data_IF_410698679316
#
_entry.id   IF_410698679316
#
_cell.length_a   1.000
_cell.length_b   1.000
_cell.length_c   1.000
_cell.angle_alpha   90.00
_cell.angle_beta   90.00
_cell.angle_gamma   90.00
#
_symmetry.space_group_name_H-M   'P 1'
#
loop_
_entity.id
_entity.type
_entity.pdbx_description
1 polymer ?
#
# COMPACT_ATOMS: atom_id res chain seq x y z
N UNK A 1 4.27 -7.50 10.15
CA UNK A 1 3.53 -7.12 9.07
C UNK A 1 1.55 -6.65 9.66
N UNK A 2 1.56 -5.51 10.19
CA UNK A 2 0.09 -5.24 10.03
C UNK A 2 -0.93 -6.34 9.10
N UNK A 3 -2.11 -6.44 9.69
CA UNK A 3 -2.88 -6.76 8.51
C UNK A 3 -3.22 -5.92 7.53
N UNK A 4 -3.28 -4.31 8.07
CA UNK A 4 -3.90 -3.79 7.07
C UNK A 4 -3.04 -3.23 6.25
N UNK A 5 -1.26 -3.69 6.56
CA UNK A 5 -0.61 -3.74 5.44
C UNK A 5 -0.28 -3.87 4.47
N UNK A 6 -0.79 -5.76 4.85
CA UNK A 6 -0.98 -6.35 3.79
C UNK A 6 -2.22 -6.53 2.65
N UNK A 7 -3.04 -5.66 3.59
CA UNK A 7 -4.72 -5.21 2.81
C UNK A 7 -4.27 -4.19 1.36
N UNK A 8 -3.08 -3.13 2.15
CA UNK A 8 -2.52 -2.28 1.01
C UNK A 8 -1.89 -2.82 0.17
N UNK A 9 -1.17 -3.83 0.65
CA UNK A 9 0.05 -4.56 -0.36
C UNK A 9 -0.63 -5.08 -1.34
N UNK A 10 -1.98 -5.73 -1.01
CA UNK A 10 -3.12 -6.42 -1.88
C UNK A 10 -3.95 -5.78 -2.90
N UNK A 11 -4.44 -4.61 -2.33
CA UNK A 11 -4.61 -3.61 -3.71
C UNK A 11 -3.99 -3.07 -4.48
N UNK A 12 -2.87 -3.51 -4.57
CA UNK A 12 -2.44 -2.99 -5.80
C UNK A 12 -2.34 -4.06 -6.76
N UNK A 13 -2.34 -5.54 -6.47
CA UNK A 13 -2.51 -6.68 -7.26
C UNK A 13 -3.97 -6.64 -7.35
N UNK A 14 -5.09 -6.09 -6.69
CA UNK A 14 -6.06 -6.41 -6.48
C UNK A 14 -6.94 -5.47 -7.62
N UNK A 15 -6.17 -4.16 -8.07
CA UNK A 15 -6.50 -3.17 -9.01
C UNK A 15 -5.38 -3.54 -10.36
N UNK A 16 -5.12 -4.11 -10.00
CA UNK A 16 -3.82 -4.79 -11.08
C UNK A 16 -3.04 -3.67 -11.78
N UNK A 17 -2.84 -2.48 -10.96
CA UNK A 17 -1.85 -1.03 -11.11
C UNK A 17 -0.63 -1.80 -9.98
N UNK A 18 0.65 -1.42 -10.70
CA UNK A 18 1.98 -0.95 -9.92
C UNK A 18 2.14 0.10 -8.81
N UNK A 19 1.45 1.05 -9.57
CA UNK A 19 1.16 2.38 -9.05
C UNK A 19 -0.23 2.78 -8.74
N UNK A 20 0.14 3.34 -7.45
CA UNK A 20 -1.68 4.03 -6.59
C UNK A 20 -0.87 5.02 -6.11
N UNK A 21 -1.84 5.96 -6.00
CA UNK A 21 -1.92 7.22 -5.26
C UNK A 21 -2.86 7.11 -4.24
N UNK A 22 -2.53 7.91 -3.12
CA UNK A 22 -2.97 7.79 -1.78
C UNK A 22 -4.59 8.04 -1.51
N UNK A 23 -4.67 8.73 -2.62
CA UNK A 23 -5.92 8.68 -2.51
C UNK A 23 -6.98 7.51 -2.75
N UNK A 24 -6.30 7.12 -3.62
CA UNK A 24 -6.91 5.62 -3.94
C UNK A 24 -7.14 4.16 -2.90
N UNK A 25 -5.97 4.52 -2.31
CA UNK A 25 -5.44 3.70 -0.91
C UNK A 25 -6.42 4.27 0.51
N UNK A 26 -6.84 5.63 0.43
CA UNK A 26 -7.75 5.59 1.44
C UNK A 26 -8.98 5.53 1.10
N UNK A 27 -9.73 5.37 -0.21
CA UNK A 27 -11.03 5.10 -0.77
C UNK A 27 -10.87 3.65 -0.40
N UNK A 28 -10.13 2.71 -0.47
CA UNK A 28 -10.07 1.10 -0.16
C UNK A 28 -9.99 1.07 1.46
N UNK A 29 -8.92 1.72 2.03
CA UNK A 29 -8.69 1.82 3.18
C UNK A 29 -9.52 2.13 4.29
N UNK A 30 -10.54 3.16 4.44
CA UNK A 30 -11.53 3.43 4.57
C UNK A 30 -11.33 5.37 4.83
N UNK A 31 -12.38 5.82 4.72
CA UNK A 31 -12.21 7.30 4.79
C UNK A 31 -12.40 8.50 5.78
N UNK A 32 -12.92 7.54 7.09
CA UNK A 32 -12.45 8.34 8.56
C UNK A 32 -11.21 8.38 8.79
N UNK A 33 -11.33 9.74 9.50
CA UNK A 33 -9.90 10.35 9.79
C UNK A 33 -8.73 9.41 10.53
N UNK A 34 -9.39 8.39 11.57
CA UNK A 34 -9.02 7.47 12.12
C UNK A 34 -8.23 6.24 11.52
N UNK A 35 -9.21 5.92 9.84
CA UNK A 35 -8.72 4.66 9.12
C UNK A 35 -7.57 5.34 7.98
N UNK A 36 -7.35 6.87 7.65
CA UNK A 36 -6.59 7.54 6.95
C UNK A 36 -5.54 7.12 7.69
N UNK A 37 -5.41 7.76 9.04
CA UNK A 37 -4.07 7.55 9.89
C UNK A 37 -3.80 5.94 9.65
N UNK A 38 -4.54 5.16 10.02
CA UNK A 38 -4.11 3.54 9.73
C UNK A 38 -3.15 3.25 8.65
N UNK A 39 -3.64 3.40 7.91
CA UNK A 39 -3.46 3.61 5.93
C UNK A 39 -1.95 4.47 6.04
N UNK A 40 -1.97 5.50 6.29
CA UNK A 40 -0.33 6.01 6.79
C UNK A 40 0.45 4.74 7.54
N UNK A 41 0.14 4.66 8.32
CA UNK A 41 0.64 3.74 8.95
C UNK A 41 1.49 2.49 8.39
N UNK A 42 0.03 2.57 7.45
CA UNK A 42 0.69 0.96 7.01
C UNK A 42 1.93 1.21 5.70
N UNK A 43 1.29 1.75 4.82
CA UNK A 43 2.51 2.35 3.62
C UNK A 43 3.36 2.61 4.34
N UNK A 44 3.60 3.58 5.51
CA UNK A 44 4.91 3.97 6.20
C UNK A 44 6.25 2.37 6.59
N UNK A 45 5.19 1.30 7.20
CA UNK A 45 5.55 0.29 7.64
C UNK A 45 6.09 -0.98 6.27
N UNK A 46 5.27 -0.56 4.82
CA UNK A 46 5.81 -1.45 3.27
C UNK A 46 7.12 -0.36 2.97
N UNK A 47 6.52 0.97 3.43
CA UNK A 47 8.48 1.51 2.93
C UNK A 47 9.31 1.13 3.59
N UNK A 48 9.11 1.26 4.69
CA UNK A 48 10.49 0.83 5.52
C UNK A 48 11.13 -0.53 5.55
N UNK A 49 9.83 -1.61 4.92
CA UNK A 49 10.63 -3.00 4.78
C UNK A 49 10.56 -3.01 2.92
N UNK A 50 10.62 -2.23 2.27
CA UNK A 50 10.90 -1.80 0.89
C UNK A 50 9.97 -2.86 0.03
N UNK A 51 8.69 -2.88 0.87
CA UNK A 51 8.06 -3.52 -0.55
C UNK A 51 7.02 -2.40 -0.94
N UNK A 52 6.88 -1.20 -0.66
CA UNK A 52 6.61 -0.25 -1.51
C UNK A 52 7.68 0.70 -1.90
N UNK A 53 7.92 1.77 -3.29
CA UNK A 53 8.75 2.93 -2.90
C UNK A 53 8.00 4.30 -3.14
N UNK A 54 8.07 5.05 -2.75
CA UNK A 54 7.03 6.32 -2.88
C UNK A 54 7.86 7.09 -4.24
N UNK A 55 7.28 7.38 -5.29
CA UNK A 55 7.25 7.77 -6.84
C UNK A 55 7.14 9.44 -6.88
N UNK A 56 7.13 9.74 -5.59
CA UNK A 56 6.98 11.68 -5.97
C UNK A 56 5.71 11.90 -5.17
N UNK A 57 5.18 12.73 -4.50
CA UNK A 57 4.08 13.79 -3.94
C UNK A 57 2.99 12.29 -3.65
N UNK A 58 1.92 12.17 -3.52
CA UNK A 58 1.06 10.89 -2.82
C UNK A 58 0.61 9.47 -4.05
N UNK A 59 2.29 9.17 -4.39
CA UNK A 59 2.16 7.77 -5.28
C UNK A 59 3.14 7.12 -4.56
N UNK A 60 2.55 5.90 -4.31
CA UNK A 60 3.74 4.64 -4.22
C UNK A 60 3.61 3.58 -5.19
N UNK A 61 4.51 2.99 -5.88
CA UNK A 61 4.48 2.08 -6.44
C UNK A 61 5.53 0.39 -5.91
N UNK A 62 4.84 -0.52 -6.22
CA UNK A 62 4.88 -1.99 -5.89
C UNK A 62 6.30 -2.16 -6.20
N UNK A 63 7.32 -2.61 -5.16
CA UNK A 63 8.87 -3.13 -5.33
C UNK A 63 8.60 -4.45 -6.33
N UNK A 64 9.95 -5.29 -6.79
CA UNK A 64 10.09 -6.30 -6.97
C UNK A 64 9.91 -7.23 -5.88
N UNK A 65 10.21 -7.09 -4.29
CA UNK A 65 9.26 -7.39 -3.14
C UNK A 65 8.46 -7.53 -2.57
N UNK A 66 7.64 -6.42 -3.08
CA UNK A 66 6.22 -6.42 -2.87
C UNK A 66 5.35 -7.17 -3.88
N UNK A 67 5.66 -7.11 -5.26
CA UNK A 67 5.31 -7.92 -6.33
C UNK A 67 5.66 -9.52 -5.87
N UNK A 68 6.48 -10.08 -5.43
CA UNK A 68 6.92 -11.43 -5.25
C UNK A 68 6.10 -11.86 -3.50
N UNK A 69 5.72 -10.54 -2.58
CA UNK A 69 5.15 -11.05 -1.47
C UNK A 69 3.51 -10.93 -1.88
N UNK A 70 3.11 -10.28 -3.19
CA UNK A 70 1.61 -10.63 -3.33
C UNK A 70 1.28 -12.13 -4.37
N UNK A 71 2.54 -12.38 -5.12
CA UNK A 71 2.62 -13.23 -5.73
C UNK A 71 2.43 -15.14 -5.17
N UNK A 72 3.33 -14.62 -3.68
CA UNK A 72 3.58 -15.71 -3.14
C UNK A 72 1.92 -16.33 -2.11
N UNK A 73 1.06 -16.73 -2.89
CA UNK A 73 0.43 -17.64 -2.58
C UNK A 73 0.01 -19.09 -2.14
#
# INVERSE_FOLDING_TARGET
MNPLSVRVLRMFGELGRERLDLHALFEAGGNEPAERSRVLDAIDELLNVGMVKECGGDFYELTESGKRAIAKR
#
